data_IF_048997746829
#
_entry.id   IF_048997746829
#
_cell.length_a   1.000
_cell.length_b   1.000
_cell.length_c   1.000
_cell.angle_alpha   90.00
_cell.angle_beta   90.00
_cell.angle_gamma   90.00
#
_symmetry.space_group_name_H-M   'P 1'
#
loop_
_entity.id
_entity.type
_entity.pdbx_description
1 polymer ?
#
# COMPACT_ATOMS: atom_id res chain seq x y z
N UNK A 1 13.42 -0.45 -0.96
CA UNK A 1 14.28 0.30 -0.07
C UNK A 1 12.85 0.40 0.58
N UNK A 2 11.04 0.69 0.76
CA UNK A 2 10.26 0.84 1.48
C UNK A 2 9.83 -0.72 2.33
N UNK A 3 10.05 -1.49 1.42
CA UNK A 3 9.37 -2.52 2.23
C UNK A 3 10.97 -3.29 3.45
N UNK A 4 11.92 -2.54 3.61
CA UNK A 4 13.10 -2.76 4.69
C UNK A 4 12.58 -2.83 5.96
N UNK A 5 12.35 -1.33 6.36
CA UNK A 5 11.83 -0.81 7.65
C UNK A 5 10.16 -1.26 7.98
N UNK A 6 9.75 -2.05 7.94
CA UNK A 6 8.34 -2.14 8.58
C UNK A 6 7.76 -3.51 8.88
N UNK A 7 9.15 -4.38 9.49
CA UNK A 7 8.69 -5.65 9.85
C UNK A 7 7.96 -6.73 8.74
N UNK A 8 7.24 -6.19 7.74
CA UNK A 8 6.91 -7.05 6.81
C UNK A 8 7.58 -7.90 5.72
N UNK A 9 9.13 -8.13 6.36
CA UNK A 9 9.89 -8.95 5.54
C UNK A 9 9.49 -10.38 5.56
N UNK A 10 9.15 -10.67 4.76
CA UNK A 10 9.01 -12.87 4.85
C UNK A 10 7.22 -12.67 4.52
N UNK A 11 6.25 -11.87 4.44
CA UNK A 11 5.02 -11.60 4.62
C UNK A 11 5.04 -12.57 2.78
N UNK A 12 4.62 -13.68 2.72
CA UNK A 12 4.27 -14.21 1.33
C UNK A 12 3.20 -13.32 0.52
N UNK A 13 2.58 -12.75 1.37
CA UNK A 13 1.25 -11.44 0.26
C UNK A 13 2.31 -10.64 -0.18
N UNK A 14 3.15 -9.91 0.03
CA UNK A 14 4.43 -9.11 -0.50
C UNK A 14 4.45 -9.44 -1.81
N UNK A 15 4.70 -10.61 -1.85
CA UNK A 15 5.30 -11.25 -3.67
C UNK A 15 4.00 -11.23 -4.38
N UNK A 16 3.11 -11.42 -4.22
CA UNK A 16 1.62 -11.17 -4.73
C UNK A 16 1.59 -9.53 -5.27
N UNK A 17 1.73 -8.77 -4.32
CA UNK A 17 1.69 -7.42 -4.05
C UNK A 17 2.81 -6.37 -5.21
N UNK A 18 3.91 -7.56 -5.14
CA UNK A 18 4.81 -6.61 -6.05
C UNK A 18 5.15 -7.04 -7.31
N UNK A 19 4.52 -8.23 -7.34
CA UNK A 19 4.13 -9.14 -9.03
C UNK A 19 2.85 -7.81 -10.05
N UNK A 20 2.09 -7.52 -8.68
CA UNK A 20 1.41 -6.81 -9.56
C UNK A 20 1.33 -5.43 -10.05
N UNK A 21 2.64 -4.87 -9.59
CA UNK A 21 3.31 -3.24 -9.81
C UNK A 21 3.57 -3.44 -11.16
N UNK A 22 3.51 -2.91 -12.33
CA UNK A 22 4.42 -2.64 -13.26
C UNK A 22 5.14 -1.42 -13.41
N UNK A 23 6.59 -1.66 -13.74
CA UNK A 23 7.18 -0.04 -13.75
C UNK A 23 7.14 -0.06 -15.53
N UNK A 24 7.10 1.40 -15.88
CA UNK A 24 6.52 2.11 -17.06
C UNK A 24 7.52 3.24 -17.11
N UNK A 25 8.76 2.88 -18.14
CA UNK A 25 9.78 3.50 -18.35
C UNK A 25 9.19 4.89 -18.97
N UNK A 26 10.13 6.22 -18.79
CA UNK A 26 9.83 7.26 -19.24
C UNK A 26 8.40 7.86 -19.58
N UNK A 27 7.52 7.77 -18.35
CA UNK A 27 5.99 8.59 -18.68
C UNK A 27 5.59 8.84 -17.24
N UNK A 28 4.60 9.80 -16.97
CA UNK A 28 4.30 10.72 -18.16
C UNK A 28 5.62 12.10 -18.56
N UNK A 29 6.54 11.80 -18.64
CA UNK A 29 7.76 12.29 -18.99
C UNK A 29 9.08 12.28 -18.84
N UNK A 30 9.90 12.14 -19.92
CA UNK A 30 11.41 11.07 -19.83
C UNK A 30 11.89 11.61 -18.58
N UNK A 31 12.24 10.50 -18.12
CA UNK A 31 13.47 10.32 -17.19
C UNK A 31 13.14 10.50 -15.57
N UNK A 32 11.70 9.50 -15.69
CA UNK A 32 10.88 8.67 -14.53
C UNK A 32 10.88 7.47 -15.08
N UNK A 33 10.85 6.57 -13.54
CA UNK A 33 10.15 5.36 -14.02
C UNK A 33 8.38 5.59 -12.96
N UNK A 34 7.65 5.09 -13.76
CA UNK A 34 6.45 5.26 -13.40
C UNK A 34 5.90 3.65 -12.65
N UNK A 35 5.02 4.11 -11.46
CA UNK A 35 4.72 2.68 -10.96
C UNK A 35 3.61 2.66 -11.49
N UNK A 36 3.02 1.93 -12.09
CA UNK A 36 1.95 1.77 -12.79
C UNK A 36 0.93 0.79 -11.40
N UNK A 37 0.51 1.13 -10.55
CA UNK A 37 -0.75 0.27 -9.41
C UNK A 37 -1.95 -0.19 -9.80
N UNK A 38 -2.64 0.23 -11.22
CA UNK A 38 -3.69 0.14 -12.02
C UNK A 38 -3.61 -1.42 -11.87
N UNK A 39 -3.52 -2.92 -12.05
CA UNK A 39 -2.91 -3.61 -11.85
C UNK A 39 -2.99 -4.37 -10.95
N UNK A 40 -2.72 -3.48 -9.58
CA UNK A 40 -2.78 -3.85 -8.37
C UNK A 40 -4.72 -4.28 -7.67
N UNK A 41 -4.59 -2.85 -8.58
CA UNK A 41 -6.27 -2.09 -7.79
C UNK A 41 -7.16 -3.06 -8.63
N UNK A 42 -6.78 -3.56 -9.71
CA UNK A 42 -8.13 -4.64 -10.55
C UNK A 42 -8.01 -6.08 -10.02
N UNK A 43 -6.75 -6.55 -9.41
CA UNK A 43 -6.87 -7.58 -8.86
C UNK A 43 -7.25 -8.03 -7.62
N UNK A 44 -8.16 -8.04 -7.67
CA UNK A 44 -9.31 -8.31 -6.11
C UNK A 44 -8.29 -8.56 -4.96
N UNK A 45 -8.08 -10.32 -5.31
CA UNK A 45 -7.02 -10.63 -4.20
C UNK A 45 -5.58 -9.52 -3.75
N UNK A 46 -5.07 -9.29 -4.79
CA UNK A 46 -3.85 -8.36 -4.65
C UNK A 46 -4.24 -7.00 -3.30
N UNK A 47 -5.19 -6.31 -3.92
CA UNK A 47 -5.59 -5.22 -3.42
C UNK A 47 -6.15 -5.81 -2.44
N UNK A 48 -7.22 -6.95 -1.86
CA UNK A 48 -7.45 -7.01 -0.33
C UNK A 48 -5.85 -7.61 0.09
N UNK A 49 -5.13 -8.20 -0.22
CA UNK A 49 -3.96 -8.75 0.36
C UNK A 49 -3.51 -6.81 1.30
N UNK A 50 -3.06 -5.93 -0.09
CA UNK A 50 -2.61 -4.91 0.46
C UNK A 50 -3.64 -4.15 1.58
N UNK A 51 -4.62 -4.15 1.58
CA UNK A 51 -5.88 -3.45 2.36
C UNK A 51 -5.60 -4.08 3.76
N UNK A 52 -5.56 -5.60 3.80
CA UNK A 52 -4.89 -6.11 5.10
C UNK A 52 -4.06 -5.82 5.86
N UNK A 53 -2.58 -6.06 5.05
CA UNK A 53 -1.52 -5.45 5.49
C UNK A 53 -1.48 -3.93 6.10
N UNK A 54 -2.02 -3.31 5.28
CA UNK A 54 -2.50 -1.57 5.76
C UNK A 54 -3.22 -1.72 7.22
N UNK A 55 -4.52 -2.65 7.70
CA UNK A 55 -5.16 -2.63 8.53
C UNK A 55 -4.17 -3.02 9.59
N UNK A 56 -3.81 -4.56 9.48
CA UNK A 56 -2.76 -5.14 10.49
C UNK A 56 -1.45 -3.99 11.14
N UNK A 57 -0.95 -2.69 10.20
CA UNK A 57 -0.19 -2.49 10.67
C UNK A 57 -0.89 -1.13 11.73
N UNK A 58 -2.21 -0.85 10.97
CA UNK A 58 -2.64 0.47 11.92
C UNK A 58 -3.54 -0.13 12.61
N UNK A 59 -3.95 -1.67 13.39
CA UNK A 59 -5.12 -1.50 13.97
C UNK A 59 -5.16 -1.30 15.25
N UNK A 60 -3.36 -1.24 15.76
CA UNK A 60 -2.68 -1.34 17.47
C UNK A 60 -2.39 0.04 17.36
N UNK A 61 -2.71 1.17 16.16
CA UNK A 61 -2.66 2.51 16.16
C UNK A 61 -3.67 2.86 16.52
N UNK A 62 -4.24 3.55 17.61
CA UNK A 62 -4.98 4.05 18.46
C UNK A 62 -5.76 5.39 17.51
N UNK A 63 -5.87 5.18 16.54
CA UNK A 63 -6.22 6.41 15.32
C UNK A 63 -7.67 6.83 15.63
N UNK A 64 -7.57 7.38 17.08
CA UNK A 64 -8.78 8.18 17.20
C UNK A 64 -8.98 9.06 16.90
N UNK A 65 -9.74 9.78 15.73
CA UNK A 65 -9.86 11.28 15.10
C UNK A 65 -10.56 12.30 16.21
N UNK A 66 -9.88 13.32 17.06
CA UNK A 66 -10.74 14.00 17.53
C UNK A 66 -11.49 15.19 16.97
N UNK A 67 -12.54 14.13 16.17
CA UNK A 67 -13.46 14.90 15.78
C UNK A 67 -15.07 15.24 16.47
N UNK A 68 -15.16 15.81 17.49
CA UNK A 68 -16.25 16.89 18.25
C UNK A 68 -16.59 15.85 19.51
N UNK A 69 -16.01 17.32 20.60
CA UNK A 69 -16.43 17.11 21.48
C UNK A 69 -16.31 18.57 22.36
N UNK A 70 -17.04 19.65 21.41
CA UNK A 70 -17.17 20.64 21.59
C UNK A 70 -18.62 21.76 21.33
N UNK A 71 -19.40 21.33 21.69
CA UNK A 71 -20.60 22.01 21.57
C UNK A 71 -21.53 21.26 22.61
N UNK A 72 -21.49 22.48 23.88
CA UNK A 72 -22.62 22.28 25.28
C UNK A 72 -22.40 23.54 25.43
#
# INVERSE_FOLDING_TARGET
MFAAENGLKGDPRLKSISDAIRVVPHFPKPGIMFQDITTLLLDHKAFKNTVDIFVDRYKDMNISSPLDRHTR
#
